data_IF_141162525907
#
_entry.id   IF_141162525907
#
_cell.length_a   1.000
_cell.length_b   1.000
_cell.length_c   1.000
_cell.angle_alpha   90.00
_cell.angle_beta   90.00
_cell.angle_gamma   90.00
#
_symmetry.space_group_name_H-M   'P 1'
#
loop_
_entity.id
_entity.type
_entity.pdbx_description
1 polymer ?
#
# COMPACT_ATOMS: atom_id res chain seq x y z
N UNK A 1 -3.38 -10.94 -0.66
CA UNK A 1 -2.02 -10.15 0.00
C UNK A 1 -0.87 -11.20 -0.27
N UNK A 2 0.11 -10.30 -0.78
CA UNK A 2 1.56 -11.72 -1.14
C UNK A 2 2.17 -10.43 -0.10
N UNK A 3 3.03 -11.85 0.49
CA UNK A 3 4.26 -11.66 1.58
C UNK A 3 5.78 -10.93 0.43
N UNK A 4 5.93 -9.69 0.91
CA UNK A 4 6.94 -8.89 0.15
C UNK A 4 8.32 -10.04 0.80
N UNK A 5 9.29 -9.34 0.36
CA UNK A 5 10.80 -9.55 0.62
C UNK A 5 11.15 -9.10 2.23
N UNK A 6 11.04 -9.26 3.33
CA UNK A 6 11.42 -8.23 4.51
C UNK A 6 13.06 -8.03 4.54
N UNK A 7 12.97 -7.09 4.99
CA UNK A 7 14.56 -6.37 5.47
C UNK A 7 15.63 -7.37 6.06
N UNK A 8 14.99 -8.53 6.96
CA UNK A 8 15.91 -9.40 8.01
C UNK A 8 16.53 -10.50 7.03
N UNK A 9 15.91 -10.52 5.78
CA UNK A 9 16.20 -11.67 4.68
C UNK A 9 17.11 -11.15 3.32
N UNK A 10 17.65 -9.72 3.92
CA UNK A 10 18.41 -8.95 2.61
C UNK A 10 19.93 -9.70 2.28
N UNK A 11 20.61 -9.85 4.03
CA UNK A 11 22.06 -10.20 3.77
C UNK A 11 22.16 -11.69 3.28
N UNK A 12 21.10 -12.63 3.39
CA UNK A 12 21.28 -13.94 2.63
C UNK A 12 20.70 -14.01 1.61
N UNK A 13 21.55 -14.43 0.08
CA UNK A 13 20.83 -14.52 -1.10
C UNK A 13 20.34 -15.68 -1.64
N UNK A 14 20.46 -16.89 -0.46
CA UNK A 14 19.58 -18.02 -0.59
C UNK A 14 18.21 -17.61 0.21
N UNK A 15 18.12 -16.96 1.35
CA UNK A 15 16.68 -16.66 1.69
C UNK A 15 16.22 -15.55 0.74
N UNK A 16 16.73 -14.67 -0.23
CA UNK A 16 16.29 -13.84 -0.80
C UNK A 16 15.71 -14.51 -2.10
N UNK A 17 16.56 -15.33 -2.37
CA UNK A 17 16.11 -16.30 -3.32
C UNK A 17 14.85 -17.16 -3.47
N UNK A 18 14.47 -17.48 -2.30
CA UNK A 18 13.41 -18.25 -1.96
C UNK A 18 12.33 -17.74 -1.42
N UNK A 19 12.57 -16.28 -1.29
CA UNK A 19 11.52 -14.94 -1.19
C UNK A 19 11.32 -14.98 -2.71
N UNK A 20 12.37 -14.66 -3.58
CA UNK A 20 11.45 -14.52 -5.41
C UNK A 20 10.82 -15.44 -5.86
N UNK A 21 11.18 -16.66 -5.29
CA UNK A 21 11.00 -17.81 -5.57
C UNK A 21 9.15 -18.14 -5.46
N UNK A 22 9.00 -17.50 -3.67
CA UNK A 22 7.30 -17.68 -3.64
C UNK A 22 6.70 -16.64 -4.17
N UNK A 23 6.84 -15.29 -4.21
CA UNK A 23 6.85 -13.98 -4.96
C UNK A 23 6.32 -14.59 -6.46
N UNK A 24 7.17 -15.47 -7.20
CA UNK A 24 6.71 -15.67 -8.65
C UNK A 24 5.33 -16.82 -8.61
N UNK A 25 5.46 -17.43 -7.60
CA UNK A 25 4.84 -18.64 -7.23
C UNK A 25 3.27 -17.97 -7.34
N UNK A 26 3.29 -16.96 -6.43
CA UNK A 26 2.14 -16.64 -6.51
C UNK A 26 1.61 -15.28 -7.19
N UNK A 27 2.60 -14.75 -7.82
CA UNK A 27 2.14 -14.08 -9.21
C UNK A 27 1.57 -14.93 -10.35
N UNK A 28 2.14 -16.01 -10.45
CA UNK A 28 1.76 -16.66 -11.52
C UNK A 28 0.26 -17.39 -11.37
N UNK A 29 -0.21 -17.39 -10.02
CA UNK A 29 -1.49 -18.00 -9.53
C UNK A 29 -2.50 -16.93 -9.38
N UNK A 30 -2.22 -14.99 -9.18
CA UNK A 30 -2.93 -14.52 -8.78
C UNK A 30 -4.37 -13.94 -10.00
N UNK A 31 -3.74 -14.16 -11.53
CA UNK A 31 -4.88 -14.14 -12.39
C UNK A 31 -5.18 -12.09 -12.29
N UNK A 32 -6.29 -11.99 -12.20
CA UNK A 32 -6.78 -10.68 -12.16
C UNK A 32 -7.08 -10.06 -10.54
N UNK A 33 -6.54 -11.33 -9.98
CA UNK A 33 -6.88 -10.80 -8.08
C UNK A 33 -5.86 -9.69 -8.04
N UNK A 34 -6.66 -8.35 -7.19
CA UNK A 34 -5.35 -7.41 -6.46
C UNK A 34 -4.71 -7.74 -5.67
N UNK A 35 -3.52 -7.17 -5.80
CA UNK A 35 -1.83 -8.07 -4.88
C UNK A 35 -1.67 -6.56 -3.97
N UNK A 36 -2.01 -6.97 -2.48
CA UNK A 36 -1.16 -6.37 -1.64
C UNK A 36 0.37 -6.60 -1.99
N UNK A 37 1.43 -5.90 -1.72
CA UNK A 37 2.70 -6.27 -1.43
C UNK A 37 2.93 -5.91 0.16
N UNK A 38 2.76 -6.82 1.21
CA UNK A 38 3.13 -6.64 2.29
C UNK A 38 4.68 -6.85 3.05
N UNK A 39 5.31 -5.93 3.21
CA UNK A 39 6.81 -5.75 3.86
C UNK A 39 7.24 -4.82 3.80
N UNK A 40 8.06 -4.44 5.10
CA UNK A 40 8.60 -3.81 5.49
C UNK A 40 9.55 -2.84 5.26
N UNK A 41 10.27 -2.96 3.78
CA UNK A 41 11.31 -2.76 3.05
C UNK A 41 10.74 -1.14 2.91
N UNK A 42 9.37 -0.56 2.44
CA UNK A 42 9.77 0.91 2.23
C UNK A 42 9.46 1.61 3.61
N UNK A 43 8.65 1.08 4.86
CA UNK A 43 9.03 1.64 6.26
C UNK A 43 10.46 1.99 6.75
N UNK A 44 11.40 0.61 6.32
CA UNK A 44 12.45 0.61 6.65
C UNK A 44 13.95 1.79 5.98
N UNK A 45 13.03 1.51 4.75
CA UNK A 45 13.82 2.94 3.71
C UNK A 45 13.75 3.93 4.14
N UNK A 46 12.62 4.01 4.76
CA UNK A 46 11.70 5.85 4.43
C UNK A 46 12.96 6.51 5.27
N UNK A 47 13.89 6.62 6.15
CA UNK A 47 14.68 7.33 6.74
C UNK A 47 15.60 7.79 5.98
N UNK A 48 16.60 6.98 5.02
CA UNK A 48 17.91 7.13 4.56
C UNK A 48 17.23 6.84 3.24
N UNK A 49 16.52 6.79 2.70
CA UNK A 49 16.15 5.76 0.64
C UNK A 49 17.22 4.20 1.35
N UNK A 50 16.64 3.88 1.87
CA UNK A 50 17.44 2.47 1.96
C UNK A 50 18.98 2.30 1.64
N UNK A 51 19.69 3.65 2.38
CA UNK A 51 21.51 3.09 2.26
C UNK A 51 21.52 2.48 3.05
N UNK A 52 21.18 2.42 4.46
CA UNK A 52 21.27 1.49 5.49
C UNK A 52 21.13 0.12 5.23
N UNK A 53 20.31 -0.24 4.98
CA UNK A 53 20.20 -1.57 4.30
C UNK A 53 21.69 -1.98 3.07
N UNK A 54 22.37 -1.44 2.75
CA UNK A 54 23.28 -1.46 1.76
C UNK A 54 23.54 -2.48 0.45
N UNK A 55 23.88 -3.31 0.10
CA UNK A 55 23.77 -3.87 -1.08
C UNK A 55 23.16 -5.12 -1.23
N UNK A 56 22.25 -5.57 -1.90
CA UNK A 56 21.38 -6.77 -1.91
C UNK A 56 21.76 -7.11 -2.96
N UNK A 57 21.47 -8.39 -3.21
CA UNK A 57 21.48 -8.87 -4.54
C UNK A 57 20.52 -8.93 -5.42
N UNK A 58 19.68 -8.63 -5.37
CA UNK A 58 18.87 -8.36 -6.47
C UNK A 58 18.32 -9.22 -7.65
N UNK A 59 19.22 -8.71 -8.35
CA UNK A 59 19.91 -9.28 -9.87
C UNK A 59 20.19 -11.12 -9.60
N UNK A 60 21.49 -11.23 -8.74
CA UNK A 60 21.62 -12.94 -8.80
C UNK A 60 20.92 -14.01 -8.10
N UNK A 61 19.88 -13.14 -6.88
CA UNK A 61 18.85 -13.68 -6.59
C UNK A 61 17.44 -13.95 -7.78
N UNK A 62 16.79 -13.20 -8.35
CA UNK A 62 15.88 -12.89 -8.83
C UNK A 62 16.43 -14.20 -10.03
N UNK A 63 17.64 -13.77 -10.44
CA UNK A 63 17.67 -14.49 -11.80
C UNK A 63 17.94 -16.12 -11.37
N UNK A 64 18.42 -16.47 -10.58
CA UNK A 64 18.36 -17.65 -9.85
C UNK A 64 16.88 -18.18 -9.63
N UNK A 65 16.42 -17.11 -8.95
CA UNK A 65 14.35 -17.83 -8.31
C UNK A 65 13.73 -18.17 -10.00
N UNK A 66 13.92 -16.84 -11.07
CA UNK A 66 13.14 -17.27 -12.14
C UNK A 66 14.11 -18.83 -12.96
N UNK A 67 15.38 -19.02 -13.08
CA UNK A 67 15.81 -20.03 -13.60
C UNK A 67 15.03 -21.33 -12.67
N UNK A 68 14.61 -21.67 -11.60
CA UNK A 68 14.56 -22.26 -10.78
C UNK A 68 12.87 -22.95 -11.11
N UNK A 69 11.85 -21.34 -11.51
CA UNK A 69 10.59 -21.62 -11.38
C UNK A 69 10.50 -21.75 -13.48
N UNK A 70 11.32 -21.65 -13.36
CA UNK A 70 10.78 -21.62 -15.82
C UNK A 70 10.00 -20.31 -15.47
N UNK A 71 9.76 -19.64 -15.31
CA UNK A 71 9.18 -18.29 -15.32
C UNK A 71 9.63 -17.66 -16.46
N UNK A 72 8.80 -16.63 -17.41
CA UNK A 72 8.63 -16.01 -17.93
C UNK A 72 9.34 -14.34 -17.72
N UNK A 73 10.32 -13.65 -17.51
CA UNK A 73 10.36 -12.37 -16.87
C UNK A 73 11.81 -12.34 -17.81
N UNK A 74 11.99 -11.36 -18.66
CA UNK A 74 12.73 -11.14 -19.35
C UNK A 74 14.34 -10.42 -18.58
N UNK A 75 15.34 -11.27 -19.15
CA UNK A 75 16.52 -11.37 -18.49
C UNK A 75 17.61 -9.88 -18.39
N UNK A 76 17.26 -9.14 -19.54
CA UNK A 76 17.75 -7.47 -19.68
C UNK A 76 16.60 -6.68 -18.77
N UNK A 77 15.71 -6.81 -18.54
CA UNK A 77 14.80 -6.27 -17.53
C UNK A 77 15.52 -6.40 -15.97
N UNK A 78 15.68 -7.74 -15.49
CA UNK A 78 16.22 -8.45 -14.45
C UNK A 78 17.83 -7.24 -14.21
N UNK A 79 18.69 -7.46 -15.84
CA UNK A 79 20.04 -6.92 -15.56
C UNK A 79 19.87 -5.16 -15.65
N UNK A 80 18.92 -4.85 -15.91
CA UNK A 80 18.24 -3.14 -15.87
C UNK A 80 18.56 -2.86 -14.20
N UNK A 81 18.07 -3.69 -13.46
CA UNK A 81 18.05 -3.50 -11.97
C UNK A 81 19.05 -2.79 -11.26
N UNK A 82 18.93 -2.14 -10.04
CA UNK A 82 20.10 -2.25 -9.17
C UNK A 82 20.57 -3.64 -8.16
N UNK A 83 21.31 -3.26 -7.39
CA UNK A 83 21.57 -4.19 -6.09
C UNK A 83 21.25 -3.81 -4.90
N UNK A 84 19.93 -3.01 -4.23
CA UNK A 84 20.19 -2.36 -3.14
C UNK A 84 18.10 -2.01 -3.17
N UNK A 85 17.69 -1.51 -2.21
CA UNK A 85 16.35 -1.59 -1.74
C UNK A 85 15.65 -1.06 -2.85
N UNK A 86 16.28 0.00 -3.23
CA UNK A 86 15.35 -0.02 -5.09
C UNK A 86 15.47 -0.52 -6.29
N UNK A 87 16.28 -1.27 -6.33
CA UNK A 87 16.44 -2.38 -6.94
C UNK A 87 15.18 -3.38 -6.49
N UNK A 88 15.30 -3.89 -5.26
CA UNK A 88 14.24 -4.20 -4.55
C UNK A 88 13.13 -4.78 -5.11
N UNK A 89 12.74 -3.07 -5.07
CA UNK A 89 11.28 -2.75 -4.68
C UNK A 89 11.08 -2.78 -6.08
N UNK A 90 11.71 -2.41 -7.34
CA UNK A 90 11.38 -2.58 -8.49
C UNK A 90 11.56 -4.05 -9.14
N UNK A 91 12.21 -4.65 -8.69
CA UNK A 91 12.18 -6.14 -8.89
C UNK A 91 10.53 -6.81 -8.60
N UNK A 92 9.89 -6.66 -7.67
CA UNK A 92 8.99 -6.83 -7.53
C UNK A 92 7.91 -6.69 -8.49
N UNK A 93 7.59 -5.19 -8.25
CA UNK A 93 7.19 -4.49 -9.70
C UNK A 93 7.21 -5.23 -11.15
N UNK A 94 8.65 -5.70 -11.51
CA UNK A 94 9.17 -6.49 -12.72
C UNK A 94 7.94 -8.00 -12.56
N UNK A 95 8.26 -8.65 -11.53
CA UNK A 95 7.75 -9.70 -11.16
C UNK A 95 6.05 -9.80 -11.44
N UNK A 96 5.73 -8.72 -10.60
CA UNK A 96 4.13 -8.92 -10.72
C UNK A 96 3.57 -8.41 -12.36
N UNK A 97 4.39 -7.21 -12.90
CA UNK A 97 3.83 -6.93 -13.96
C UNK A 97 4.41 -8.23 -15.41
N UNK A 98 4.78 -8.55 -15.04
CA UNK A 98 5.76 -9.72 -15.81
C UNK A 98 4.46 -10.91 -15.94
N UNK A 99 4.17 -11.32 -14.92
CA UNK A 99 3.46 -12.96 -14.39
C UNK A 99 2.18 -12.47 -14.02
N UNK A 100 1.85 -11.10 -13.55
CA UNK A 100 0.45 -10.82 -13.53
C UNK A 100 -0.19 -9.53 -14.17
N UNK A 101 -0.23 -9.36 -15.79
CA UNK A 101 -0.22 -8.51 -15.60
C UNK A 101 -2.06 -7.74 -16.07
N UNK A 102 -2.70 -8.44 -15.61
CA UNK A 102 -3.96 -7.86 -15.05
C UNK A 102 -4.49 -8.28 -14.14
N UNK A 103 -3.60 -8.44 -13.20
CA UNK A 103 -3.79 -8.15 -11.45
C UNK A 103 -3.42 -6.44 -11.23
N UNK A 104 -4.30 -5.87 -10.57
CA UNK A 104 -3.50 -4.41 -9.82
C UNK A 104 -2.96 -4.78 -8.89
N UNK A 105 -1.86 -3.68 -8.36
CA UNK A 105 -1.20 -4.29 -7.17
C UNK A 105 -0.20 -2.78 -6.57
N UNK A 106 -0.29 -2.60 -4.92
CA UNK A 106 0.01 -1.83 -4.52
C UNK A 106 1.22 -2.39 -3.34
N UNK A 107 1.93 -1.41 -2.75
CA UNK A 107 3.14 -1.44 -2.07
C UNK A 107 2.36 -1.36 -0.59
N UNK A 108 2.89 -1.66 0.54
CA UNK A 108 2.29 -1.31 1.61
C UNK A 108 3.28 -0.18 2.32
N UNK A 109 2.84 0.69 3.08
CA UNK A 109 3.49 1.92 3.84
C UNK A 109 2.73 2.00 5.24
N UNK A 110 3.18 2.30 6.21
CA UNK A 110 3.05 1.67 7.72
C UNK A 110 2.58 3.65 7.73
N UNK A 111 1.35 3.77 8.09
CA UNK A 111 1.11 5.24 8.94
C UNK A 111 1.81 5.02 10.39
N UNK A 112 2.98 5.62 10.43
CA UNK A 112 3.72 5.89 12.24
C UNK A 112 3.38 6.61 13.15
N UNK A 113 4.46 6.55 13.93
CA UNK A 113 4.28 7.22 15.29
C UNK A 113 3.79 8.75 15.09
N UNK A 114 4.47 9.49 14.06
CA UNK A 114 3.65 10.84 13.68
C UNK A 114 2.10 11.27 13.92
N UNK A 115 1.56 9.65 13.55
CA UNK A 115 0.22 10.07 13.50
C UNK A 115 -0.66 10.27 15.18
N UNK A 116 0.39 9.88 16.17
CA UNK A 116 -0.40 10.37 17.46
C UNK A 116 0.42 11.76 17.97
N UNK A 117 0.98 12.64 17.23
CA UNK A 117 1.14 14.15 17.87
C UNK A 117 0.01 15.20 16.93
N UNK A 118 -0.16 16.10 17.44
CA UNK A 118 -0.92 17.10 17.39
C UNK A 118 0.03 18.09 16.62
N UNK A 119 -1.36 18.89 15.37
CA UNK A 119 -0.12 19.59 14.28
C UNK A 119 -0.98 20.82 13.95
N UNK A 120 -0.58 21.73 14.08
CA UNK A 120 -0.68 23.27 13.47
C UNK A 120 -1.45 23.01 12.40
N UNK A 121 -1.35 22.18 11.37
CA UNK A 121 -1.97 22.14 10.20
C UNK A 121 -1.44 20.99 8.97
N UNK A 122 -1.90 21.35 7.73
CA UNK A 122 -1.09 20.89 6.80
C UNK A 122 -0.06 20.52 6.64
N UNK A 123 0.80 21.72 6.70
CA UNK A 123 2.38 21.62 6.27
C UNK A 123 3.27 21.08 7.58
N UNK A 124 2.59 21.20 8.51
CA UNK A 124 2.86 20.89 9.90
C UNK A 124 3.16 19.17 9.96
N UNK A 125 2.50 18.40 8.87
CA UNK A 125 2.26 17.11 8.58
C UNK A 125 2.92 16.76 7.86
N UNK A 126 3.40 17.55 7.01
CA UNK A 126 3.98 17.23 5.48
C UNK A 126 5.54 17.24 6.19
N UNK A 127 5.86 18.17 6.81
CA UNK A 127 7.33 18.54 7.35
C UNK A 127 7.63 16.98 8.31
N UNK A 128 6.59 16.70 9.07
CA UNK A 128 7.12 15.40 9.71
C UNK A 128 7.36 13.87 9.47
N UNK A 129 6.27 13.77 8.47
CA UNK A 129 6.43 12.53 7.49
C UNK A 129 5.72 12.79 6.43
N UNK A 130 5.25 13.13 5.69
CA UNK A 130 4.73 13.05 4.33
C UNK A 130 6.36 13.50 3.38
N UNK A 131 6.72 14.43 3.64
CA UNK A 131 7.54 14.54 2.95
C UNK A 131 9.08 13.34 2.24
N UNK A 132 8.99 12.70 3.80
CA UNK A 132 10.08 11.74 3.62
C UNK A 132 9.48 10.74 2.86
N UNK A 133 8.57 10.08 3.19
CA UNK A 133 7.52 8.76 2.51
C UNK A 133 7.22 9.26 0.75
N UNK A 134 7.12 10.49 0.79
CA UNK A 134 6.94 10.88 -1.03
C UNK A 134 8.01 10.94 -1.40
N UNK A 135 9.24 11.56 -0.63
CA UNK A 135 10.43 11.49 -1.65
C UNK A 135 11.54 9.93 -1.97
N UNK A 136 10.55 8.68 -0.84
CA UNK A 136 11.31 7.74 -0.89
C UNK A 136 11.17 7.31 -2.05
N UNK A 137 9.49 7.53 -1.98
CA UNK A 137 8.88 6.79 -3.52
C UNK A 137 8.49 6.94 -4.61
N UNK A 138 8.93 8.56 -4.74
CA UNK A 138 9.94 9.22 -5.96
C UNK A 138 11.01 8.49 -6.32
N UNK A 139 11.81 8.33 -5.06
CA UNK A 139 13.42 8.21 -5.54
C UNK A 139 13.15 7.02 -6.17
N UNK A 140 12.48 5.87 -5.19
CA UNK A 140 12.88 4.49 -5.94
C UNK A 140 11.63 3.98 -7.12
N UNK A 141 11.40 4.93 -8.16
CA UNK A 141 10.57 4.90 -9.03
C UNK A 141 9.61 4.11 -9.57
N UNK A 142 8.92 4.00 -7.86
CA UNK A 142 7.92 2.60 -7.76
C UNK A 142 6.48 3.06 -8.53
N UNK A 143 6.19 4.48 -8.79
CA UNK A 143 4.88 5.12 -9.57
C UNK A 143 4.63 5.77 -10.78
N UNK A 144 5.91 5.68 -11.17
CA UNK A 144 6.37 7.10 -12.68
C UNK A 144 5.60 6.33 -13.69
N UNK A 145 4.58 7.27 -14.30
CA UNK A 145 3.50 7.06 -14.98
C UNK A 145 3.78 6.34 -16.94
N UNK A 146 5.18 6.74 -16.95
CA UNK A 146 5.56 5.95 -18.18
C UNK A 146 5.99 5.12 -18.07
N UNK A 147 6.35 4.07 -16.49
CA UNK A 147 6.96 3.02 -16.23
C UNK A 147 5.82 1.95 -16.67
N UNK A 148 6.03 1.08 -17.52
CA UNK A 148 5.85 -0.08 -17.90
C UNK A 148 5.49 -1.17 -16.52
N UNK A 149 6.45 -0.87 -15.67
CA UNK A 149 6.12 -2.01 -14.25
C UNK A 149 5.67 -0.96 -12.88
N UNK A 150 4.81 0.29 -13.44
CA UNK A 150 4.04 0.87 -12.06
C UNK A 150 3.52 0.45 -11.43
N UNK A 151 3.47 0.49 -10.02
CA UNK A 151 2.42 -0.03 -9.04
C UNK A 151 1.44 0.98 -9.36
N UNK A 152 -0.25 0.07 -8.92
CA UNK A 152 -1.41 0.67 -9.06
C UNK A 152 -1.75 1.57 -8.26
N UNK A 153 -1.23 1.06 -6.81
CA UNK A 153 -2.56 2.09 -5.85
C UNK A 153 -0.84 1.88 -4.56
N UNK A 154 -0.99 2.76 -3.45
CA UNK A 154 -0.63 2.30 -2.23
C UNK A 154 -1.35 2.18 -1.17
N UNK A 155 -0.81 1.39 -0.17
CA UNK A 155 -1.62 0.85 0.67
C UNK A 155 -1.08 1.45 1.88
N UNK A 156 -1.92 2.14 2.65
CA UNK A 156 -1.36 2.52 4.00
C UNK A 156 -2.34 1.82 4.92
N UNK A 157 -1.29 1.43 5.92
CA UNK A 157 -1.71 0.77 7.00
C UNK A 157 -0.99 1.20 8.09
N UNK A 158 -2.19 0.49 9.63
CA UNK A 158 -1.47 0.77 10.52
C UNK A 158 -1.97 -0.15 11.89
N UNK A 159 -0.74 -0.22 12.71
CA UNK A 159 -0.49 -1.22 13.69
C UNK A 159 -1.80 -1.74 14.90
N UNK A 160 -2.21 -2.53 14.93
CA UNK A 160 -2.76 -3.16 15.93
C UNK A 160 -1.96 -3.31 17.34
N UNK A 161 -0.63 -2.67 17.23
CA UNK A 161 -0.05 -2.74 18.49
C UNK A 161 0.13 -1.12 19.39
N UNK A 162 -0.36 -0.23 18.41
CA UNK A 162 -0.42 0.99 19.33
C UNK A 162 -1.80 1.48 19.01
N UNK A 163 -1.96 2.13 20.29
CA UNK A 163 -3.38 2.76 20.96
C UNK A 163 -4.24 3.06 19.72
N UNK A 164 -5.77 3.21 19.80
CA UNK A 164 -6.13 3.92 19.11
C UNK A 164 -6.49 5.26 18.48
N UNK A 165 -6.07 5.92 17.42
CA UNK A 165 -6.61 7.06 16.99
C UNK A 165 -7.43 7.96 17.55
N UNK A 166 -7.21 8.90 17.79
CA UNK A 166 -8.42 10.22 18.38
C UNK A 166 -9.09 10.63 16.70
N UNK A 167 -10.10 10.88 16.65
CA UNK A 167 -10.76 11.71 15.95
C UNK A 167 -9.65 12.88 14.63
N UNK A 168 -8.88 13.71 15.81
CA UNK A 168 -8.21 14.47 15.47
C UNK A 168 -6.69 13.85 14.85
N UNK A 169 -6.34 12.66 15.40
CA UNK A 169 -5.25 12.14 15.02
C UNK A 169 -5.45 11.15 13.72
N UNK A 170 -7.04 10.89 13.84
CA UNK A 170 -7.08 10.19 12.00
C UNK A 170 -7.41 11.61 11.20
N UNK A 171 -7.47 12.32 11.35
CA UNK A 171 -7.55 13.74 10.36
C UNK A 171 -6.07 13.98 10.23
N UNK A 172 -4.84 13.92 10.98
CA UNK A 172 -3.50 14.08 10.46
C UNK A 172 -3.40 12.57 9.69
N UNK A 173 -3.34 11.57 10.10
CA UNK A 173 -2.95 10.28 9.46
C UNK A 173 -3.83 10.40 7.86
N UNK A 174 -5.09 10.79 7.77
CA UNK A 174 -5.60 11.35 6.18
C UNK A 174 -5.29 12.02 5.54
N UNK A 175 -4.67 12.96 6.47
CA UNK A 175 -3.86 14.40 5.48
C UNK A 175 -2.34 14.03 5.17
N UNK A 176 -1.51 13.03 5.78
CA UNK A 176 -0.39 12.66 5.42
C UNK A 176 -0.79 11.51 3.89
N UNK A 177 -2.02 10.38 3.82
CA UNK A 177 -2.29 9.93 3.46
C UNK A 177 -2.26 10.51 2.03
N UNK A 178 -3.06 11.31 2.35
CA UNK A 178 -3.25 12.40 0.91
C UNK A 178 -1.93 13.11 0.31
N UNK A 179 -1.33 13.54 1.38
CA UNK A 179 -0.52 14.39 0.71
C UNK A 179 0.60 13.35 0.17
N UNK A 180 1.14 12.16 0.63
CA UNK A 180 2.07 10.93 -0.17
C UNK A 180 1.22 10.90 -1.38
N UNK A 181 -0.22 10.49 -1.23
CA UNK A 181 -0.86 9.95 -3.10
C UNK A 181 -0.81 11.02 -3.46
N UNK A 182 -1.14 12.26 -3.43
CA UNK A 182 -0.83 13.48 -4.23
C UNK A 182 0.22 13.94 -5.10
N UNK A 183 1.16 13.48 -4.42
CA UNK A 183 2.39 13.86 -4.60
C UNK A 183 2.82 12.71 -5.41
N UNK A 184 2.23 11.34 -5.38
CA UNK A 184 2.88 10.51 -6.21
C UNK A 184 2.18 10.22 -7.14
N UNK A 185 0.94 11.02 -7.30
CA UNK A 185 -0.12 10.60 -8.58
C UNK A 185 -0.91 9.10 -8.31
N UNK A 186 -1.08 8.99 -7.00
CA UNK A 186 -1.39 7.04 -7.42
C UNK A 186 -2.35 7.37 -6.27
N UNK A 187 -3.58 6.25 -6.34
CA UNK A 187 -4.72 5.99 -5.33
C UNK A 187 -4.31 5.38 -3.82
N UNK A 188 -5.07 5.47 -3.11
CA UNK A 188 -4.46 5.20 -1.75
C UNK A 188 -5.67 4.10 -1.30
N UNK A 189 -5.15 3.19 -0.79
CA UNK A 189 -5.79 2.27 -0.13
C UNK A 189 -5.38 2.54 1.22
N UNK A 190 -6.14 1.82 2.02
CA UNK A 190 -6.59 2.14 3.69
C UNK A 190 -6.59 0.63 4.14
N UNK A 191 -5.41 -0.12 4.25
CA UNK A 191 -5.34 -1.40 4.28
C UNK A 191 -5.09 -2.23 5.84
N UNK A 192 -5.18 -3.34 6.59
CA UNK A 192 -5.39 -4.22 7.66
C UNK A 192 -5.58 -2.51 8.62
N UNK A 193 -6.49 -2.14 8.55
CA UNK A 193 -6.98 -1.32 9.93
C UNK A 193 -7.44 -1.72 10.85
N UNK A 194 -6.86 -1.77 12.10
CA UNK A 194 -7.28 -2.63 13.17
C UNK A 194 -9.15 -2.17 13.26
N UNK A 195 -9.69 -3.42 13.58
CA UNK A 195 -11.85 -2.98 13.14
C UNK A 195 -11.96 -2.80 14.56
N UNK A 196 -11.33 -3.15 15.70
CA UNK A 196 -11.36 -2.87 17.03
C UNK A 196 -11.34 -1.34 17.72
N UNK A 197 -9.92 -0.40 16.66
CA UNK A 197 -9.39 0.51 16.28
C UNK A 197 -9.99 1.61 15.77
N UNK A 198 -10.38 1.16 14.63
CA UNK A 198 -11.19 2.09 13.31
C UNK A 198 -12.49 2.39 12.85
N UNK A 199 -12.88 1.43 12.96
CA UNK A 199 -14.29 0.65 12.80
C UNK A 199 -15.43 1.85 12.71
N UNK A 200 -15.39 2.13 14.17
CA UNK A 200 -16.46 3.35 14.50
C UNK A 200 -16.22 4.56 14.26
N UNK A 201 -14.80 5.16 14.02
CA UNK A 201 -14.16 6.19 13.68
C UNK A 201 -14.61 6.50 11.69
N UNK A 202 -14.37 5.14 10.85
CA UNK A 202 -15.10 4.95 9.47
C UNK A 202 -16.18 5.21 9.12
N UNK A 203 -16.95 4.29 9.98
CA UNK A 203 -18.19 4.08 9.63
C UNK A 203 -19.38 4.92 10.44
N UNK A 204 -19.17 5.11 11.82
CA UNK A 204 -19.59 6.52 12.37
C UNK A 204 -20.44 5.34 13.46
N UNK A 205 -21.25 6.31 14.33
CA UNK A 205 -22.73 5.49 14.46
C UNK A 205 -23.54 5.25 13.96
N UNK A 206 -23.76 6.40 13.01
CA UNK A 206 -24.92 6.34 12.03
C UNK A 206 -24.30 6.53 10.58
N UNK A 207 -24.94 6.95 9.02
CA UNK A 207 -24.44 6.54 8.13
C UNK A 207 -23.84 8.19 7.92
N UNK A 208 -24.69 9.50 8.66
CA UNK A 208 -24.11 10.53 8.62
C UNK A 208 -23.10 11.14 9.39
N UNK A 209 -22.66 10.28 10.39
CA UNK A 209 -21.59 10.28 11.39
C UNK A 209 -20.11 9.80 9.88
N UNK A 210 -20.25 8.86 9.17
CA UNK A 210 -19.16 8.28 8.74
C UNK A 210 -18.12 9.10 8.23
N UNK A 211 -17.16 8.69 8.16
CA UNK A 211 -16.10 9.46 8.12
C UNK A 211 -15.62 8.87 6.44
N UNK A 212 -16.11 7.98 5.83
CA UNK A 212 -16.09 7.38 4.84
C UNK A 212 -15.45 8.76 3.42
N UNK A 213 -16.90 9.58 3.52
CA UNK A 213 -15.99 10.61 2.51
C UNK A 213 -14.91 12.18 2.78
N UNK A 214 -14.24 11.95 4.41
CA UNK A 214 -12.79 12.46 4.56
C UNK A 214 -11.95 11.14 4.22
N UNK A 215 -11.84 10.00 3.78
CA UNK A 215 -11.59 9.45 3.23
C UNK A 215 -11.15 9.02 1.98
N UNK A 216 -12.35 8.68 1.16
CA UNK A 216 -12.47 9.72 -0.38
C UNK A 216 -11.59 10.96 -0.96
N UNK A 217 -11.77 11.65 -0.12
CA UNK A 217 -11.60 13.19 -0.13
C UNK A 217 -10.28 12.93 0.05
N UNK A 218 -9.01 12.05 0.42
CA UNK A 218 -8.05 12.02 0.53
C UNK A 218 -7.48 10.64 -0.07
N UNK A 219 -8.33 10.36 -1.14
CA UNK A 219 -7.28 9.80 -2.17
C UNK A 219 -7.80 8.32 -1.89
N UNK A 220 -8.37 7.68 -1.35
CA UNK A 220 -8.87 6.63 -0.61
C UNK A 220 -9.88 5.74 -1.01
N UNK A 221 -9.47 5.18 -2.54
CA UNK A 221 -10.60 4.28 -3.15
C UNK A 221 -11.20 3.43 -2.09
N UNK A 222 -10.50 3.02 -1.24
CA UNK A 222 -11.47 1.29 -0.33
C UNK A 222 -10.44 1.24 1.23
N UNK A 223 -11.33 0.95 2.11
CA UNK A 223 -10.45 0.53 3.42
C UNK A 223 -11.45 -0.61 3.61
N UNK A 224 -9.81 -1.62 4.03
CA UNK A 224 -9.77 -3.04 4.25
C UNK A 224 -9.65 -3.28 5.62
N UNK A 225 -10.17 -3.79 6.36
CA UNK A 225 -10.58 -3.68 7.84
C UNK A 225 -9.55 -5.25 8.19
N UNK A 226 -8.81 -5.50 9.79
CA UNK A 226 -8.14 -6.37 9.60
C UNK A 226 -9.28 -7.96 10.52
N UNK A 227 -9.98 -7.33 10.49
CA UNK A 227 -11.13 -8.33 10.62
C UNK A 227 -12.48 -8.18 10.71
N UNK A 228 -13.51 -9.56 10.47
CA UNK A 228 -14.90 -9.44 10.24
C UNK A 228 -15.38 -9.30 11.61
N UNK A 229 -16.33 -8.61 12.02
CA UNK A 229 -17.14 -8.79 13.05
C UNK A 229 -18.52 -8.46 12.66
N UNK A 230 -19.67 -8.87 13.73
CA UNK A 230 -20.83 -8.83 13.38
C UNK A 230 -21.44 -6.98 13.47
N UNK A 231 -20.43 -6.04 14.12
CA UNK A 231 -21.05 -4.80 14.22
C UNK A 231 -20.40 -4.13 12.71
N UNK A 232 -19.04 -4.51 12.04
CA UNK A 232 -18.62 -3.84 11.24
C UNK A 232 -19.56 -4.26 10.01
N UNK A 233 -19.87 -5.66 9.92
CA UNK A 233 -21.23 -6.22 9.03
C UNK A 233 -22.27 -5.17 8.75
N UNK A 234 -22.60 -5.13 9.94
CA UNK A 234 -24.42 -4.72 9.85
C UNK A 234 -23.88 -2.94 10.08
N UNK A 235 -22.81 -2.25 10.41
CA UNK A 235 -22.56 -0.84 9.21
C UNK A 235 -22.43 -0.57 8.50
N UNK A 236 -21.48 -1.80 7.83
CA UNK A 236 -21.66 -1.53 6.19
C UNK A 236 -22.91 -1.39 5.71
N UNK A 237 -23.67 -2.94 5.91
CA UNK A 237 -24.94 -3.36 5.41
C UNK A 237 -25.89 -1.40 5.83
N UNK A 238 -25.98 -0.97 6.93
CA UNK A 238 -26.34 0.28 6.84
C UNK A 238 -26.38 1.24 6.08
N UNK A 239 -24.57 1.32 5.62
CA UNK A 239 -24.37 2.21 4.42
C UNK A 239 -25.37 1.84 3.46
N UNK A 240 -25.10 0.83 2.58
CA UNK A 240 -25.48 0.43 1.53
C UNK A 240 -26.91 0.70 1.62
N UNK A 241 -27.54 0.39 2.41
CA UNK A 241 -29.24 0.88 2.17
C UNK A 241 -29.27 2.30 2.26
N UNK A 242 -28.39 3.46 2.98
CA UNK A 242 -28.47 4.67 3.12
C UNK A 242 -26.91 5.44 2.38
N UNK A 243 -26.51 5.29 1.26
CA UNK A 243 -25.13 6.08 1.14
C UNK A 243 -25.42 7.28 0.84
N UNK A 244 -24.16 7.74 1.32
CA UNK A 244 -24.16 9.03 1.12
C UNK A 244 -23.53 9.26 0.11
N UNK A 245 -23.65 10.66 -0.93
CA UNK A 245 -22.84 10.84 -2.06
C UNK A 245 -21.78 10.98 -1.96
N UNK A 246 -20.19 10.62 -2.56
CA UNK A 246 -19.25 10.79 -2.30
C UNK A 246 -19.32 11.64 -3.57
N UNK A 247 -19.21 12.92 -2.92
CA UNK A 247 -19.13 14.70 -3.70
C UNK A 247 -19.33 14.86 -4.92
N UNK A 248 -20.00 15.67 -5.89
CA UNK A 248 -20.73 16.34 -6.81
C UNK A 248 -19.67 16.67 -7.18
N UNK A 249 -19.56 15.83 -8.92
CA UNK A 249 -19.01 16.79 -10.01
C UNK A 249 -19.70 16.85 -11.03
N UNK A 250 -20.55 17.54 -10.96
CA UNK A 250 -21.44 18.30 -12.07
C UNK A 250 -21.68 17.48 -13.07
N UNK A 251 -22.16 16.15 -13.57
CA UNK A 251 -22.43 15.19 -14.18
C UNK A 251 -22.65 13.92 -13.70
N UNK A 252 -23.75 13.22 -13.88
CA UNK A 252 -24.51 12.10 -13.48
C UNK A 252 -23.97 11.52 -11.92
N UNK A 253 -24.54 11.20 -11.16
CA UNK A 253 -24.36 10.79 -9.89
C UNK A 253 -24.89 9.26 -10.53
N UNK A 254 -23.34 8.59 -10.39
CA UNK A 254 -23.23 6.86 -10.50
C UNK A 254 -22.97 7.11 -8.47
N UNK A 255 -24.16 6.45 -7.88
CA UNK A 255 -23.83 6.14 -6.92
C UNK A 255 -22.97 4.74 -6.70
N UNK A 256 -21.37 5.10 -6.17
CA UNK A 256 -20.71 3.92 -6.08
C UNK A 256 -20.79 3.12 -4.96
N UNK A 257 -21.00 1.49 -5.30
CA UNK A 257 -20.85 0.57 -4.51
C UNK A 257 -19.69 0.28 -3.71
N UNK A 258 -19.84 0.34 -2.12
CA UNK A 258 -18.59 -0.35 -1.61
C UNK A 258 -17.80 -1.54 -2.11
N UNK A 259 -17.43 -2.02 -2.64
CA UNK A 259 -17.06 -3.57 -2.91
C UNK A 259 -16.28 -3.75 -1.50
N UNK A 260 -16.58 -4.21 -0.66
CA UNK A 260 -16.16 -5.14 0.03
C UNK A 260 -15.30 -6.65 -0.37
N UNK A 261 -13.96 -5.84 -1.16
CA UNK A 261 -12.91 -7.20 -1.27
C UNK A 261 -13.06 -8.45 -0.18
N UNK A 262 -14.52 -9.68 -0.40
CA UNK A 262 -14.62 -10.80 0.49
C UNK A 262 -13.45 -11.49 0.21
N UNK A 263 -12.70 -12.03 1.62
CA UNK A 263 -11.67 -13.28 1.22
C UNK A 263 -12.49 -14.42 0.98
#
# INVERSE_FOLDING_TARGET
>A
MVTGVDSQSLADTTALTNAFVTLINEASSAGSTSIIISSDLLDVASADKGQALGVIAVKEALTAAVSSTSSQIDVNDINSLTNDAQGLAQAHNLVLSSLAPQATFGWTLTIGDFAYNTYSGKRAVWNAASSESADLLSSFALYQADSQNKADFIAFTKSAATPALSDEQWHYALEYVKQVSDHIKTPALLSQLPTAQAATYFMGATTASSQLRKAAHSNVFAILFDSETVELTNKIEAYNTATVPLYYVGESITNGHLLALLH
#
